data_IF_057667648713
#
_entry.id   IF_057667648713
#
_cell.length_a   1.000
_cell.length_b   1.000
_cell.length_c   1.000
_cell.angle_alpha   90.00
_cell.angle_beta   90.00
_cell.angle_gamma   90.00
#
_symmetry.space_group_name_H-M   'P 1'
#
loop_
_entity.id
_entity.type
_entity.pdbx_description
1 polymer ?
#
# COMPACT_ATOMS: atom_id res chain seq x y z
N UNK A 1 7.26 -4.20 -5.71
CA UNK A 1 5.93 -3.85 -5.12
C UNK A 1 6.45 -4.18 -3.88
N UNK A 2 6.40 -2.91 -2.77
CA UNK A 2 6.50 -3.63 -1.17
C UNK A 2 5.56 -3.40 -0.58
N UNK A 3 5.41 -4.57 0.46
CA UNK A 3 3.84 -4.85 1.00
C UNK A 3 3.40 -6.07 -0.09
N UNK A 4 3.86 -6.48 -0.65
CA UNK A 4 3.56 -7.30 -1.90
C UNK A 4 2.24 -8.42 -1.46
N UNK A 5 2.43 -9.24 -0.45
CA UNK A 5 1.45 -10.02 0.24
C UNK A 5 0.21 -9.59 0.77
N UNK A 6 0.16 -8.15 1.10
CA UNK A 6 -0.67 -7.13 1.87
C UNK A 6 -2.25 -7.10 0.60
N UNK A 7 -3.61 -6.58 1.33
CA UNK A 7 -4.66 -6.42 0.76
C UNK A 7 -4.30 -5.75 -0.79
N UNK A 8 -3.70 -4.49 -0.40
CA UNK A 8 -3.27 -3.35 -2.10
C UNK A 8 -2.21 -4.06 -2.99
N UNK A 9 -1.26 -4.36 -1.98
CA UNK A 9 0.13 -5.01 -2.76
C UNK A 9 -0.15 -6.26 -3.81
N UNK A 10 -1.00 -7.30 -3.04
CA UNK A 10 -1.18 -8.59 -3.72
C UNK A 10 -2.21 -8.70 -5.41
N UNK A 11 -2.94 -7.47 -4.75
CA UNK A 11 -3.78 -7.12 -6.43
C UNK A 11 -3.16 -6.33 -6.99
N UNK A 12 -2.00 -5.28 -6.55
CA UNK A 12 -1.12 -4.66 -7.80
C UNK A 12 -0.18 -5.65 -8.06
N UNK A 13 0.16 -6.85 -7.62
CA UNK A 13 0.97 -7.85 -8.30
C UNK A 13 0.20 -8.41 -9.25
N UNK A 14 -1.37 -9.01 -9.04
CA UNK A 14 -2.18 -9.44 -10.22
C UNK A 14 -2.43 -8.51 -11.04
N UNK A 15 -2.37 -7.35 -11.18
CA UNK A 15 -2.79 -6.48 -12.18
C UNK A 15 -1.68 -6.17 -13.50
N UNK A 16 -0.23 -5.98 -12.60
CA UNK A 16 1.04 -5.87 -12.96
C UNK A 16 1.13 -6.80 -13.52
N UNK A 17 1.29 -8.10 -13.61
CA UNK A 17 1.47 -8.64 -14.02
C UNK A 17 1.01 -9.45 -15.77
N UNK A 18 0.24 -8.75 -15.52
CA UNK A 18 -0.59 -8.66 -17.50
C UNK A 18 -0.51 -7.57 -17.52
N UNK A 19 0.60 -6.64 -17.45
CA UNK A 19 0.90 -6.08 -18.12
C UNK A 19 2.03 -6.01 -19.04
N UNK A 20 2.90 -7.67 -18.12
CA UNK A 20 4.22 -7.93 -18.99
C UNK A 20 5.31 -7.19 -18.81
N UNK A 21 5.09 -7.04 -17.52
CA UNK A 21 6.62 -6.44 -17.41
C UNK A 21 7.60 -8.03 -17.69
N UNK A 22 8.98 -7.40 -17.26
CA UNK A 22 10.14 -8.08 -17.61
C UNK A 22 10.25 -8.78 -16.63
N UNK A 23 10.63 -8.46 -15.65
CA UNK A 23 10.33 -9.15 -13.88
C UNK A 23 9.28 -7.93 -13.07
N UNK A 24 8.79 -8.73 -11.66
CA UNK A 24 8.35 -8.55 -10.57
C UNK A 24 8.75 -8.73 -9.64
N UNK A 25 9.46 -7.73 -8.73
CA UNK A 25 9.79 -8.12 -7.29
C UNK A 25 9.01 -7.58 -5.89
N UNK A 26 8.52 -9.13 -5.65
CA UNK A 26 7.66 -9.26 -4.77
C UNK A 26 8.46 -9.23 -3.34
N UNK A 27 8.47 -7.55 -2.52
CA UNK A 27 9.23 -7.12 -1.19
C UNK A 27 8.38 -7.20 -0.38
N UNK A 28 7.79 -7.95 0.73
CA UNK A 28 7.55 -8.26 1.95
C UNK A 28 7.83 -8.78 3.20
N UNK A 29 7.84 -8.52 4.40
CA UNK A 29 8.43 -8.97 5.55
C UNK A 29 7.23 -10.04 6.29
N UNK A 30 5.96 -10.60 5.93
CA UNK A 30 5.26 -11.35 5.99
C UNK A 30 5.75 -12.72 5.20
N UNK A 31 6.43 -13.65 5.82
CA UNK A 31 6.62 -14.87 4.85
C UNK A 31 5.11 -15.58 4.32
N UNK A 32 4.46 -15.56 5.33
CA UNK A 32 3.12 -16.36 5.01
C UNK A 32 2.45 -15.53 3.82
N UNK A 33 2.35 -14.29 3.73
CA UNK A 33 1.72 -13.62 2.74
C UNK A 33 3.13 -13.50 1.27
N UNK A 34 4.21 -13.51 1.78
CA UNK A 34 4.69 -13.38 0.72
C UNK A 34 4.84 -14.57 -0.47
N UNK A 35 4.46 -15.90 0.23
CA UNK A 35 4.76 -17.18 -0.32
C UNK A 35 3.11 -17.52 -0.51
N UNK A 36 2.32 -16.95 -0.34
CA UNK A 36 0.94 -17.19 -0.77
C UNK A 36 0.38 -16.13 -2.02
N UNK A 37 1.20 -15.21 -2.02
CA UNK A 37 1.15 -14.00 -3.75
C UNK A 37 2.31 -14.80 -4.50
N UNK A 38 3.44 -14.91 -4.26
CA UNK A 38 4.42 -15.42 -4.94
C UNK A 38 3.92 -17.03 -5.44
N UNK A 39 3.46 -18.38 -4.63
CA UNK A 39 3.03 -19.52 -5.35
C UNK A 39 1.40 -19.12 -6.51
N UNK A 40 0.47 -18.09 -6.47
CA UNK A 40 -0.48 -17.57 -6.98
C UNK A 40 -0.23 -17.06 -8.32
N UNK A 41 1.05 -16.28 -8.33
CA UNK A 41 1.52 -15.93 -9.58
C UNK A 41 2.56 -16.59 -10.64
N UNK A 42 3.34 -17.71 -9.97
CA UNK A 42 3.88 -18.77 -10.54
C UNK A 42 3.15 -19.79 -11.14
N UNK A 43 1.74 -19.46 -10.08
CA UNK A 43 0.36 -20.89 -10.94
C UNK A 43 -0.05 -19.90 -12.37
N UNK A 44 0.28 -19.07 -12.25
CA UNK A 44 -0.37 -18.05 -13.90
C UNK A 44 0.11 -18.38 -15.21
N UNK A 45 1.68 -19.12 -14.56
CA UNK A 45 2.42 -19.70 -16.04
C UNK A 45 2.70 -18.67 -17.25
N UNK A 46 2.77 -17.36 -16.39
CA UNK A 46 3.25 -16.30 -17.54
C UNK A 46 4.77 -16.12 -17.31
N UNK A 47 5.04 -16.68 -18.62
CA UNK A 47 5.97 -17.08 -19.33
C UNK A 47 7.41 -16.25 -19.59
N UNK A 48 6.57 -15.12 -19.89
CA UNK A 48 7.53 -13.88 -20.14
C UNK A 48 8.08 -12.65 -19.06
N UNK A 49 7.52 -13.40 -17.82
CA UNK A 49 7.90 -12.39 -16.58
C UNK A 49 8.74 -12.45 -15.26
N UNK A 50 9.61 -12.34 -14.92
CA UNK A 50 10.35 -13.31 -13.63
C UNK A 50 9.74 -12.68 -12.53
N UNK A 51 9.35 -13.71 -11.89
CA UNK A 51 9.22 -13.14 -10.54
C UNK A 51 9.66 -13.47 -9.03
N UNK A 52 10.07 -12.59 -8.70
CA UNK A 52 11.53 -12.51 -7.69
C UNK A 52 10.86 -12.38 -6.20
N UNK A 53 10.57 -13.13 -5.45
CA UNK A 53 10.34 -12.85 -3.82
C UNK A 53 11.49 -12.67 -2.84
N UNK A 54 10.89 -11.92 -2.22
CA UNK A 54 12.34 -10.70 -1.82
C UNK A 54 11.81 -10.81 0.12
N UNK A 55 11.85 -11.72 1.19
CA UNK A 55 11.29 -11.39 2.54
C UNK A 55 12.52 -10.64 3.43
N UNK A 56 11.70 -9.51 3.07
CA UNK A 56 12.46 -8.43 4.11
C UNK A 56 12.13 -7.17 4.64
N UNK A 57 12.04 -6.68 5.85
CA UNK A 57 11.38 -5.13 5.74
C UNK A 57 12.10 -3.75 5.04
N UNK A 58 11.09 -3.15 5.00
CA UNK A 58 11.83 -1.86 4.23
C UNK A 58 12.01 -1.21 4.96
N UNK A 59 12.25 -0.83 6.72
CA UNK A 59 13.33 -0.33 7.49
C UNK A 59 14.45 -1.02 7.23
N UNK A 60 15.12 -2.07 6.29
CA UNK A 60 16.13 -2.68 6.10
C UNK A 60 16.53 -1.82 4.81
N UNK A 61 17.56 -0.53 5.19
CA UNK A 61 17.88 0.28 4.40
C UNK A 61 18.84 -0.53 3.37
N UNK A 62 20.12 -1.62 3.77
CA UNK A 62 21.18 -1.95 2.75
C UNK A 62 20.36 -3.19 1.99
N UNK A 63 18.75 -4.09 2.57
CA UNK A 63 18.68 -4.65 1.75
C UNK A 63 17.48 -3.80 0.46
N UNK A 64 16.82 -2.92 0.77
CA UNK A 64 16.12 -1.88 0.09
C UNK A 64 16.97 -1.53 -1.31
N UNK A 65 18.10 -1.15 -0.84
CA UNK A 65 18.97 -0.48 -2.07
C UNK A 65 19.82 -1.71 -2.93
N UNK A 66 20.39 -2.72 -2.32
CA UNK A 66 20.23 -4.22 -3.13
C UNK A 66 19.66 -4.54 -4.31
N UNK A 67 18.47 -4.80 -3.14
CA UNK A 67 17.57 -5.25 -4.12
C UNK A 67 17.01 -3.76 -5.60
N UNK A 68 16.81 -3.16 -4.97
CA UNK A 68 16.39 -1.85 -6.50
C UNK A 68 18.28 -2.19 -6.90
N UNK A 69 18.87 -1.63 -6.79
CA UNK A 69 19.97 -1.79 -7.74
C UNK A 69 20.22 -2.73 -8.66
N UNK A 70 20.10 -4.34 -8.11
CA UNK A 70 20.55 -5.55 -8.10
C UNK A 70 19.64 -5.90 -9.48
N UNK A 71 18.08 -5.38 -9.34
CA UNK A 71 17.05 -6.00 -10.19
C UNK A 71 16.83 -4.49 -11.06
N UNK A 72 17.43 -3.75 -10.94
CA UNK A 72 17.20 -2.33 -12.07
C UNK A 72 15.75 -1.97 -12.28
N UNK A 73 15.24 -1.65 -10.94
CA UNK A 73 13.46 -1.68 -10.68
C UNK A 73 13.00 0.01 -11.43
N UNK A 74 12.54 -0.10 -12.02
CA UNK A 74 11.94 0.77 -12.77
C UNK A 74 11.54 1.32 -12.53
N UNK A 75 10.01 1.10 -11.63
CA UNK A 75 8.52 1.59 -10.82
C UNK A 75 8.61 0.86 -9.39
N UNK A 76 8.27 1.29 -8.55
CA UNK A 76 8.42 1.25 -7.26
C UNK A 76 6.55 1.70 -7.00
N UNK A 77 5.96 0.54 -6.66
CA UNK A 77 4.78 0.85 -6.14
C UNK A 77 4.99 0.07 -4.61
N UNK A 78 4.91 1.49 -3.22
CA UNK A 78 5.07 1.50 -2.10
C UNK A 78 3.69 1.48 -1.06
N UNK A 79 3.46 0.09 -0.76
CA UNK A 79 1.97 -0.42 -0.10
C UNK A 79 2.43 -0.95 1.12
N UNK A 80 3.85 -0.98 1.38
CA UNK A 80 4.11 -1.91 3.25
C UNK A 80 3.72 -0.60 3.77
N UNK A 81 3.18 -0.24 5.03
CA UNK A 81 2.57 0.19 6.00
C UNK A 81 1.76 -0.79 7.05
N UNK A 82 1.74 -0.18 8.40
CA UNK A 82 0.80 -0.63 9.48
C UNK A 82 -0.21 0.33 9.32
N UNK A 83 -1.17 -0.13 9.18
CA UNK A 83 -2.24 0.55 8.76
C UNK A 83 -3.51 0.57 10.04
N UNK A 84 -3.33 -0.32 10.98
CA UNK A 84 -4.73 -0.39 12.10
C UNK A 84 -4.12 0.55 12.80
N UNK A 85 -5.27 1.28 13.00
CA UNK A 85 -5.76 2.84 13.90
C UNK A 85 -4.84 2.18 15.35
N UNK A 86 -5.90 1.64 16.27
CA UNK A 86 -5.16 0.90 17.15
C UNK A 86 -4.31 0.35 17.70
N UNK A 87 -3.61 -0.18 16.68
CA UNK A 87 -2.29 -1.30 17.12
C UNK A 87 -1.19 -0.37 16.67
N UNK A 88 -1.25 1.14 16.00
CA UNK A 88 -0.40 1.82 15.80
C UNK A 88 0.11 2.81 16.65
N UNK A 89 -2.02 3.03 17.53
CA UNK A 89 -1.44 4.03 18.69
C UNK A 89 -0.76 3.49 19.80
N UNK A 90 -1.31 2.26 20.13
CA UNK A 90 -0.81 1.53 21.22
C UNK A 90 1.46 1.09 20.92
N UNK A 91 1.67 1.05 19.97
CA UNK A 91 2.67 1.00 19.48
C UNK A 91 3.37 1.92 18.33
N UNK A 92 3.48 2.76 18.84
CA UNK A 92 4.07 4.65 18.59
C UNK A 92 4.72 4.60 17.71
N UNK A 93 6.00 4.15 18.27
CA UNK A 93 7.37 3.93 17.30
C UNK A 93 7.64 2.96 16.82
N UNK A 94 6.89 1.93 16.70
CA UNK A 94 7.29 1.11 15.74
C UNK A 94 5.93 1.42 14.20
N UNK A 95 5.00 2.21 14.57
CA UNK A 95 4.15 2.62 13.77
C UNK A 95 5.04 3.69 13.10
N UNK A 96 5.53 4.36 13.76
CA UNK A 96 5.98 5.39 12.86
C UNK A 96 7.79 5.15 12.39
N UNK A 97 8.15 4.51 12.67
CA UNK A 97 9.46 3.84 12.30
C UNK A 97 8.98 3.04 10.62
N UNK A 98 8.06 2.09 11.02
CA UNK A 98 7.93 1.47 9.49
C UNK A 98 7.21 2.21 8.53
N UNK A 99 6.03 3.50 9.03
CA UNK A 99 5.57 3.76 7.82
C UNK A 99 6.25 5.05 7.20
N UNK A 100 7.02 5.79 8.31
CA UNK A 100 8.13 7.12 7.96
C UNK A 100 9.30 6.37 7.59
N UNK A 101 10.17 5.93 8.61
CA UNK A 101 11.69 5.50 8.23
C UNK A 101 11.51 4.55 6.79
N UNK A 102 10.76 3.53 6.69
CA UNK A 102 10.34 2.52 5.46
C UNK A 102 9.94 3.31 4.39
N UNK A 103 8.66 4.20 4.32
CA UNK A 103 9.16 5.11 3.07
C UNK A 103 10.39 5.61 3.21
N UNK A 104 11.06 6.63 3.77
CA UNK A 104 12.23 7.42 3.86
C UNK A 104 13.09 6.04 3.07
N UNK A 105 13.70 5.50 3.70
CA UNK A 105 14.47 4.09 3.23
C UNK A 105 14.25 3.66 1.40
N UNK A 106 13.04 4.00 1.24
CA UNK A 106 12.72 2.97 -0.19
C UNK A 106 12.73 4.35 -1.19
N UNK A 107 12.30 5.38 -0.65
CA UNK A 107 12.32 6.76 -1.52
C UNK A 107 14.20 7.40 -2.01
N UNK A 108 14.66 7.08 -0.63
CA UNK A 108 16.17 7.65 -0.70
C UNK A 108 16.83 6.87 -1.74
N UNK A 109 16.35 5.27 -1.61
CA UNK A 109 17.35 4.31 -2.85
C UNK A 109 16.87 4.87 -3.71
N UNK A 110 15.38 4.68 -3.84
CA UNK A 110 14.83 5.13 -5.55
C UNK A 110 15.47 6.30 -6.17
N UNK A 111 15.48 7.19 -4.98
CA UNK A 111 16.51 8.61 -6.11
C UNK A 111 17.92 8.62 -6.40
N UNK A 112 18.42 7.36 -5.45
CA UNK A 112 19.78 7.02 -5.67
C UNK A 112 20.79 6.09 -6.76
N UNK A 113 19.02 5.22 -6.83
CA UNK A 113 19.23 4.48 -7.58
C UNK A 113 19.08 4.83 -9.41
N UNK A 114 18.16 6.16 -9.07
CA UNK A 114 17.27 6.57 -10.66
C UNK A 114 16.07 6.06 -11.05
N UNK A 115 15.42 5.37 -10.16
CA UNK A 115 14.05 4.87 -10.37
C UNK A 115 13.25 5.58 -10.83
N UNK A 116 12.62 5.31 -12.36
CA UNK A 116 11.96 6.34 -13.05
C UNK A 116 10.68 6.85 -12.00
N UNK A 117 9.97 5.94 -11.57
CA UNK A 117 8.70 6.32 -10.60
C UNK A 117 8.60 5.21 -9.29
N UNK A 118 7.89 6.50 -8.83
CA UNK A 118 7.79 6.14 -7.36
C UNK A 118 6.02 6.02 -6.92
N UNK A 119 5.31 5.05 -6.58
CA UNK A 119 3.80 5.39 -6.16
C UNK A 119 3.49 5.02 -4.67
N UNK A 120 3.46 6.15 -3.75
CA UNK A 120 3.35 5.80 -2.39
C UNK A 120 1.69 5.66 -2.40
N UNK A 121 1.33 4.41 -1.59
CA UNK A 121 -0.13 4.15 -1.32
C UNK A 121 -0.30 4.59 -0.25
N UNK A 122 -1.09 5.91 0.03
CA UNK A 122 -1.35 6.68 1.02
C UNK A 122 -3.06 6.41 1.76
N UNK A 123 -3.49 7.46 1.96
CA UNK A 123 -5.06 7.09 3.02
C UNK A 123 -5.81 8.28 3.05
N UNK A 124 -7.05 8.89 3.23
CA UNK A 124 -7.75 9.80 3.54
C UNK A 124 -7.75 10.05 5.39
N UNK A 125 -7.02 9.20 6.04
CA UNK A 125 -6.58 9.44 6.98
C UNK A 125 -5.46 10.40 7.23
N UNK A 126 -4.65 10.28 6.23
CA UNK A 126 -3.21 11.43 6.25
C UNK A 126 -3.65 12.83 6.19
N UNK A 127 -5.08 13.25 5.59
CA UNK A 127 -6.04 14.36 5.72
C UNK A 127 -6.33 14.81 7.03
N UNK A 128 -5.36 15.63 7.98
CA UNK A 128 -5.66 16.73 9.06
C UNK A 128 -6.09 15.61 10.09
N UNK A 129 -4.82 14.81 10.24
CA UNK A 129 -4.74 13.62 10.87
C UNK A 129 -4.89 14.04 12.19
N UNK A 130 -6.02 12.86 12.59
CA UNK A 130 -6.77 12.55 13.94
C UNK A 130 -5.81 11.44 15.15
N UNK A 131 -4.98 10.76 14.06
CA UNK A 131 -4.34 9.69 14.92
C UNK A 131 -3.25 9.35 14.08
N UNK A 132 -2.17 8.74 14.88
CA UNK A 132 -0.49 8.63 14.59
C UNK A 132 -0.21 7.55 13.63
N UNK A 133 -1.12 6.82 13.19
CA UNK A 133 -1.46 6.04 12.02
C UNK A 133 -1.73 7.56 10.56
N UNK A 134 -2.48 7.90 10.89
CA UNK A 134 -2.90 8.59 9.88
C UNK A 134 -1.18 10.01 9.30
N UNK A 135 -1.25 10.14 10.73
CA UNK A 135 0.20 11.35 11.29
C UNK A 135 1.59 11.07 10.05
N UNK A 136 1.67 8.94 10.63
CA UNK A 136 2.87 8.43 10.15
C UNK A 136 2.65 8.33 8.51
N UNK A 137 1.57 8.22 7.79
CA UNK A 137 1.21 8.36 6.49
C UNK A 137 1.64 9.68 5.88
N UNK A 138 1.05 10.58 6.70
CA UNK A 138 1.48 12.35 6.44
C UNK A 138 2.64 12.50 6.15
N UNK A 139 3.38 11.92 7.09
CA UNK A 139 5.06 12.07 7.14
C UNK A 139 5.34 11.58 5.87
N UNK A 140 4.61 10.35 6.02
CA UNK A 140 5.67 9.69 4.32
C UNK A 140 5.45 10.19 2.88
N UNK A 141 4.02 10.63 3.22
CA UNK A 141 3.93 12.02 1.99
C UNK A 141 4.76 13.33 2.17
N UNK A 142 4.86 13.77 3.04
CA UNK A 142 6.24 15.00 2.81
C UNK A 142 7.48 14.07 2.79
N UNK A 143 7.46 13.65 2.69
CA UNK A 143 9.14 13.26 2.63
C UNK A 143 9.39 13.20 0.89
N UNK A 144 8.77 11.97 0.39
CA UNK A 144 8.22 12.27 -1.04
C UNK A 144 8.21 13.55 -1.89
N UNK A 145 7.33 14.43 -1.43
CA UNK A 145 7.39 16.01 -1.36
C UNK A 145 8.66 16.68 -1.57
N UNK A 146 9.36 16.36 -0.11
CA UNK A 146 10.73 16.80 0.28
C UNK A 146 11.34 16.31 -0.69
N UNK A 147 11.57 14.86 -1.51
CA UNK A 147 12.37 14.64 -2.59
C UNK A 147 12.25 15.02 -3.98
N UNK A 148 11.08 15.11 -4.05
CA UNK A 148 10.46 16.13 -5.50
C UNK A 148 11.03 17.42 -5.67
N UNK A 149 12.36 17.02 -5.88
CA UNK A 149 13.35 18.67 -6.44
C UNK A 149 13.72 18.60 -8.08
N UNK A 150 14.08 19.83 -8.25
CA UNK A 150 14.53 19.91 -10.34
C UNK A 150 15.38 19.38 -10.38
N UNK A 151 16.34 18.60 -9.20
CA UNK A 151 17.08 17.77 -9.71
C UNK A 151 17.06 15.92 -9.07
N UNK A 152 15.86 15.75 -9.16
CA UNK A 152 15.59 14.49 -9.04
C UNK A 152 15.20 13.55 -10.20
N UNK A 153 15.28 12.51 -10.80
CA UNK A 153 15.13 11.71 -11.73
C UNK A 153 13.86 11.16 -11.35
N UNK A 154 13.71 10.47 -10.28
CA UNK A 154 12.64 10.20 -9.70
C UNK A 154 11.16 10.92 -9.86
N UNK A 155 10.23 10.14 -10.39
CA UNK A 155 8.76 10.64 -10.37
C UNK A 155 8.22 10.13 -9.50
N UNK A 156 8.12 11.35 -8.15
CA UNK A 156 7.69 10.87 -7.01
C UNK A 156 5.59 10.95 -7.40
N UNK A 157 5.03 10.11 -6.64
CA UNK A 157 3.72 10.44 -6.45
C UNK A 157 2.66 9.60 -5.52
N UNK A 158 1.59 10.52 -4.78
CA UNK A 158 1.33 9.74 -4.07
C UNK A 158 -0.80 9.68 -4.49
N UNK A 159 -1.15 8.66 -3.96
CA UNK A 159 -1.99 8.13 -3.72
C UNK A 159 -3.19 7.81 -2.85
N UNK A 160 -4.24 8.70 -2.64
CA UNK A 160 -4.87 8.53 -0.91
C UNK A 160 -6.41 7.92 -1.67
N UNK A 161 -6.58 7.39 -0.84
CA UNK A 161 -8.00 6.72 -0.55
C UNK A 161 -8.60 6.03 0.37
N UNK A 162 -10.16 5.87 0.95
CA UNK A 162 -10.39 5.61 1.74
C UNK A 162 -10.23 4.00 2.17
N UNK A 163 -11.26 3.69 3.09
CA UNK A 163 -11.30 2.06 2.62
C UNK A 163 -11.82 1.34 1.79
N UNK A 164 -11.14 -0.31 1.33
CA UNK A 164 -11.38 -1.11 0.60
C UNK A 164 -12.19 -2.14 1.42
N UNK A 165 -13.09 -2.24 0.81
CA UNK A 165 -14.15 -3.61 0.60
C UNK A 165 -13.14 -4.93 0.96
N UNK A 166 -13.32 -5.78 2.22
CA UNK A 166 -12.91 -7.32 1.98
C UNK A 166 -10.95 -6.81 2.31
N UNK A 167 -10.52 -5.77 2.75
CA UNK A 167 -9.33 -5.88 2.89
C UNK A 167 -8.81 -6.56 4.41
N UNK A 168 -7.74 -7.09 5.08
CA UNK A 168 -7.41 -8.13 5.94
C UNK A 168 -7.81 -7.27 7.00
N UNK A 169 -8.53 -7.65 7.96
CA UNK A 169 -8.72 -6.78 9.24
C UNK A 169 -9.73 -5.71 9.29
N UNK A 170 -10.44 -5.82 8.02
CA UNK A 170 -11.61 -4.94 7.87
C UNK A 170 -12.95 -4.43 8.77
N UNK A 171 -13.76 -4.10 8.85
CA UNK A 171 -15.57 -4.06 8.94
C UNK A 171 -15.95 -5.57 8.70
N UNK A 172 -15.50 -5.38 7.26
CA UNK A 172 -16.76 -6.24 6.67
C UNK A 172 -16.12 -8.00 7.25
N UNK A 173 -15.03 -8.38 6.68
CA UNK A 173 -14.28 -9.61 7.28
C UNK A 173 -14.65 -9.96 9.07
N UNK A 174 -14.73 -8.88 9.81
CA UNK A 174 -15.52 -8.82 10.91
C UNK A 174 -16.29 -9.22 11.09
N UNK A 175 -17.73 -8.47 11.03
CA UNK A 175 -18.94 -8.76 10.47
C UNK A 175 -18.95 -10.23 10.22
N UNK A 176 -18.43 -10.61 9.25
CA UNK A 176 -18.64 -11.79 8.78
C UNK A 176 -18.17 -12.95 9.74
N UNK A 177 -16.94 -12.54 10.18
CA UNK A 177 -17.09 -13.76 11.50
C UNK A 177 -17.64 -13.47 12.28
N UNK A 178 -18.18 -12.45 12.95
CA UNK A 178 -19.01 -12.26 14.10
C UNK A 178 -20.07 -13.14 13.65
N UNK A 179 -20.95 -13.17 12.79
CA UNK A 179 -22.32 -13.42 11.79
C UNK A 179 -21.72 -14.90 12.25
N UNK A 180 -20.84 -15.50 11.21
CA UNK A 180 -20.52 -16.77 11.70
C UNK A 180 -20.27 -17.54 13.02
N UNK A 181 -19.90 -16.65 13.76
CA UNK A 181 -19.45 -17.79 15.13
C UNK A 181 -21.18 -17.34 16.26
N UNK A 182 -22.46 -16.87 15.42
CA UNK A 182 -23.54 -16.44 15.89
C UNK A 182 -23.80 -15.22 16.78
N UNK A 183 -22.98 -14.29 15.94
CA UNK A 183 -23.50 -12.74 16.82
C UNK A 183 -22.63 -12.39 17.96
N UNK A 184 -23.00 -11.08 18.88
CA UNK A 184 -23.80 -9.96 18.05
C UNK A 184 -22.73 -9.31 17.23
N UNK A 185 -23.50 -8.75 16.08
CA UNK A 185 -22.39 -7.76 15.15
C UNK A 185 -21.81 -6.68 16.16
N UNK A 186 -20.93 -6.39 16.39
CA UNK A 186 -20.30 -4.98 16.79
C UNK A 186 -20.24 -4.12 16.43
N UNK A 187 -20.84 -2.63 15.74
CA UNK A 187 -20.63 -1.44 16.00
C UNK A 187 -20.23 -0.22 16.51
N UNK A 188 -19.74 0.05 16.40
CA UNK A 188 -18.94 1.24 16.92
C UNK A 188 -19.39 2.68 17.49
N UNK A 189 -20.14 3.06 16.29
CA UNK A 189 -21.42 4.10 16.86
C UNK A 189 -22.46 3.95 15.40
N UNK A 190 -23.93 4.16 15.72
CA UNK A 190 -24.53 4.59 14.75
C UNK A 190 -24.42 4.99 13.59
N UNK A 191 -23.80 6.43 13.81
CA UNK A 191 -23.57 7.34 12.88
C UNK A 191 -22.69 7.60 12.35
N UNK A 192 -21.42 6.32 12.31
CA UNK A 192 -20.15 6.30 11.67
C UNK A 192 -20.55 5.95 10.07
N UNK A 193 -19.99 7.05 8.89
CA UNK A 193 -19.57 6.74 7.80
C UNK A 193 -18.52 6.39 7.26
N UNK A 194 -17.98 5.73 6.30
CA UNK A 194 -17.00 5.53 6.04
C UNK A 194 -17.20 5.40 3.83
N UNK A 195 -16.42 5.99 3.53
CA UNK A 195 -16.32 5.90 1.80
C UNK A 195 -15.79 4.66 1.49
N UNK A 196 -16.54 4.07 0.20
CA UNK A 196 -15.97 2.33 0.12
C UNK A 196 -15.53 2.04 -1.24
N UNK A 197 -14.58 1.16 -1.25
CA UNK A 197 -14.06 1.23 -2.81
C UNK A 197 -14.04 -0.31 -2.83
N UNK A 198 -14.03 -1.24 -3.76
CA UNK A 198 -13.15 -2.46 -4.25
C UNK A 198 -11.73 -2.71 -4.44
N UNK A 199 -10.94 -3.58 -3.75
CA UNK A 199 -9.82 -3.46 -3.91
C UNK A 199 -9.23 -3.46 -5.46
N UNK A 200 -9.70 -4.26 -6.78
CA UNK A 200 -9.37 -4.51 -7.48
C UNK A 200 -9.49 -2.86 -8.51
N UNK A 201 -10.47 -2.13 -8.41
CA UNK A 201 -10.86 -0.92 -8.37
C UNK A 201 -9.81 0.52 -8.20
N UNK A 202 -9.97 -0.24 -6.65
CA UNK A 202 -8.36 0.76 -5.81
C UNK A 202 -7.24 0.60 -6.45
N UNK A 203 -7.11 0.00 -6.92
CA UNK A 203 -5.54 -0.84 -7.44
C UNK A 203 -5.51 -0.13 -9.10
N UNK A 204 -6.69 -0.30 -9.70
CA UNK A 204 -6.59 -0.27 -10.94
C UNK A 204 -6.51 1.76 -11.35
N UNK A 205 -6.82 2.51 -10.47
CA UNK A 205 -7.13 3.98 -10.16
C UNK A 205 -5.64 4.13 -9.86
N UNK A 206 -5.01 3.43 -9.09
CA UNK A 206 -3.35 3.46 -8.30
C UNK A 206 -2.71 3.83 -9.80
N UNK A 207 -2.58 2.45 -10.48
CA UNK A 207 -1.76 2.36 -11.38
C UNK A 207 -2.61 3.61 -12.82
N UNK A 208 -3.39 3.87 -12.62
CA UNK A 208 -3.59 5.29 -13.90
C UNK A 208 -2.91 6.42 -13.30
N UNK A 209 -2.94 6.26 -12.01
CA UNK A 209 -2.30 7.40 -11.59
C UNK A 209 -0.59 7.84 -11.06
N UNK A 210 -0.09 6.55 -11.18
CA UNK A 210 1.33 6.13 -11.42
C UNK A 210 1.52 6.65 -12.56
N UNK A 211 0.56 6.27 -13.92
CA UNK A 211 1.00 6.62 -15.03
C UNK A 211 0.38 8.50 -15.47
N UNK A 212 0.02 8.90 -14.69
CA UNK A 212 -0.56 10.37 -15.36
C UNK A 212 0.59 11.28 -13.92
N UNK A 213 1.27 10.86 -13.37
CA UNK A 213 2.13 11.91 -12.50
C UNK A 213 3.23 12.31 -13.10
N UNK A 214 3.48 13.27 -12.83
CA UNK A 214 4.45 14.63 -13.23
C UNK A 214 5.40 14.96 -12.40
N UNK A 215 5.39 14.60 -10.62
CA UNK A 215 6.22 14.53 -9.53
C UNK A 215 5.60 15.18 -8.07
N UNK A 216 5.52 14.63 -7.32
CA UNK A 216 4.94 15.90 -6.19
C UNK A 216 3.33 15.68 -6.01
N UNK A 217 2.76 14.70 -7.26
CA UNK A 217 1.33 15.11 -7.45
C UNK A 217 0.57 14.21 -5.44
N UNK A 218 -0.22 14.54 -5.23
CA UNK A 218 -1.17 13.69 -4.62
C UNK A 218 -2.85 13.87 -5.39
N UNK A 219 -2.79 12.48 -5.27
CA UNK A 219 -4.25 11.95 -6.34
C UNK A 219 -4.99 11.73 -4.91
N UNK A 220 -6.44 11.81 -5.38
CA UNK A 220 -7.26 12.11 -4.19
C UNK A 220 -8.40 11.03 -5.18
N UNK A 221 -8.37 9.49 -4.89
CA UNK A 221 -9.77 8.60 -5.29
C UNK A 221 -11.12 9.34 -5.19
N UNK A 222 -11.62 9.05 -6.69
CA UNK A 222 -13.38 9.77 -5.93
C UNK A 222 -13.90 8.12 -5.77
N UNK A 223 -14.54 8.01 -4.35
CA UNK A 223 -14.87 6.82 -3.38
C UNK A 223 -16.18 6.99 -3.59
N UNK A 224 -16.90 8.14 -4.23
CA UNK A 224 -18.46 7.75 -4.92
C UNK A 224 -19.03 8.57 -3.22
N UNK A 225 -20.24 7.70 -2.96
CA UNK A 225 -21.59 8.08 -1.25
C UNK A 225 -20.44 7.28 -0.54
N UNK A 226 -20.57 8.17 0.61
CA UNK A 226 -20.06 7.81 1.96
C UNK A 226 -21.41 6.60 2.99
N UNK A 227 -20.80 5.10 2.90
CA UNK A 227 -21.93 4.37 3.61
C UNK A 227 -21.80 4.36 5.05
N UNK A 228 -22.78 4.51 5.89
CA UNK A 228 -23.07 3.92 7.04
C UNK A 228 -22.50 2.75 7.45
N UNK A 229 -21.70 2.31 8.28
CA UNK A 229 -21.19 0.98 9.23
C UNK A 229 -22.35 0.46 9.59
N UNK A 230 -23.16 1.29 10.13
CA UNK A 230 -24.58 0.23 10.39
C UNK A 230 -25.68 -0.34 9.02
N UNK A 231 -25.75 0.32 8.54
CA UNK A 231 -26.59 -0.19 6.88
C UNK A 231 -25.91 -1.19 6.41
N UNK A 232 -24.26 -1.50 6.71
CA UNK A 232 -23.56 -2.56 5.94
C UNK A 232 -23.71 -3.60 6.65
N UNK A 233 -23.98 -3.42 8.23
CA UNK A 233 -23.85 -4.35 8.98
C UNK A 233 -25.57 -5.39 9.34
N UNK A 234 -26.40 -4.65 8.61
CA UNK A 234 -27.61 -5.73 7.99
C UNK A 234 -27.67 -6.12 6.57
#
# INVERSE_FOLDING_TARGET
ITGAGGSIGSELCRQIIHLKPSKIVLFDHSEFNLYSIDFELNSLQINDCEVIPILSDVTNLNMVKSVIAENKIDTIYHAAAYKHVPMVEKNIVEGVYNNAIGTYNVAMCAHECEVENMVLISTDKAVRPTNVMGASKRFSELILQGLNTENTKTCFSMVRFGNVLDSAGSVVPLFRKQIKEGGPVTVTHSKVTRYFMSIPEAVQLVLQAGAMAKGGDVFVLDMGEPVRILDLAY
#
